data_IF_426655544073
#
_entry.id   IF_426655544073
#
_cell.length_a   1.000
_cell.length_b   1.000
_cell.length_c   1.000
_cell.angle_alpha   90.00
_cell.angle_beta   90.00
_cell.angle_gamma   90.00
#
_symmetry.space_group_name_H-M   'P 1'
#
loop_
_entity.id
_entity.type
_entity.pdbx_description
1 polymer ?
#
# COMPACT_ATOMS: atom_id res chain seq x y z
N UNK A 1 -3.62 -3.11 -23.93
CA UNK A 1 -2.85 -3.87 -23.62
C UNK A 1 -1.64 -3.49 -22.50
N UNK A 2 -1.06 -2.33 -22.69
CA UNK A 2 -0.15 -1.67 -21.78
C UNK A 2 -0.84 -1.59 -20.59
N UNK A 3 -2.17 -0.62 -20.74
CA UNK A 3 -2.60 -0.23 -19.17
C UNK A 3 -3.08 -1.23 -18.11
N UNK A 4 -3.12 -2.32 -18.94
CA UNK A 4 -3.51 -3.75 -18.39
C UNK A 4 -2.40 -4.36 -17.26
N UNK A 5 -1.43 -4.34 -18.22
CA UNK A 5 0.08 -4.77 -17.81
C UNK A 5 0.60 -3.76 -16.82
N UNK A 6 -0.15 -2.69 -16.41
CA UNK A 6 0.69 -1.73 -15.89
C UNK A 6 -0.46 -1.63 -14.14
N UNK A 7 -1.38 -1.77 -14.66
CA UNK A 7 -2.76 -2.20 -13.46
C UNK A 7 -2.37 -3.17 -12.62
N UNK A 8 -1.89 -4.52 -13.24
CA UNK A 8 -1.55 -5.85 -12.48
C UNK A 8 -0.35 -5.96 -11.83
N UNK A 9 1.13 -5.08 -12.84
CA UNK A 9 1.99 -4.66 -11.95
C UNK A 9 1.64 -3.77 -10.57
N UNK A 10 1.08 -2.56 -10.76
CA UNK A 10 0.48 -2.12 -9.82
C UNK A 10 -0.35 -2.86 -8.25
N UNK A 11 -1.23 -3.53 -8.59
CA UNK A 11 -1.59 -4.74 -8.09
C UNK A 11 -0.56 -5.58 -6.89
N UNK A 12 -0.08 -6.28 -8.02
CA UNK A 12 1.30 -7.37 -7.61
C UNK A 12 2.21 -6.09 -6.54
N UNK A 13 2.62 -5.26 -7.24
CA UNK A 13 4.05 -4.33 -6.11
C UNK A 13 2.75 -3.96 -4.51
N UNK A 14 1.93 -3.68 -5.03
CA UNK A 14 0.48 -3.20 -3.81
C UNK A 14 0.31 -4.49 -2.79
N UNK A 15 -0.32 -5.36 -3.46
CA UNK A 15 -0.47 -6.84 -2.70
C UNK A 15 1.08 -7.41 -2.51
N UNK A 16 2.19 -7.41 -2.62
CA UNK A 16 3.53 -8.17 -2.63
C UNK A 16 3.98 -6.92 -1.10
N UNK A 17 4.02 -5.86 -1.35
CA UNK A 17 3.93 -4.98 -0.21
C UNK A 17 2.79 -5.25 1.10
N UNK A 18 2.21 -5.53 0.83
CA UNK A 18 0.82 -5.29 1.75
C UNK A 18 1.45 -6.80 2.71
N UNK A 19 1.35 -7.71 1.74
CA UNK A 19 1.41 -8.77 2.49
C UNK A 19 2.79 -9.01 3.36
N UNK A 20 4.04 -8.48 2.94
CA UNK A 20 5.49 -8.18 3.44
C UNK A 20 5.49 -7.83 4.61
N UNK A 21 4.43 -6.24 4.54
CA UNK A 21 4.29 -5.91 5.97
C UNK A 21 3.32 -6.63 6.74
N UNK A 22 2.33 -7.16 6.36
CA UNK A 22 1.59 -7.91 7.24
C UNK A 22 1.76 -8.99 8.15
N UNK A 23 3.23 -9.96 6.92
CA UNK A 23 3.95 -10.50 8.07
C UNK A 23 4.84 -10.13 8.90
N UNK A 24 5.55 -9.19 8.29
CA UNK A 24 6.69 -8.33 9.45
C UNK A 24 5.70 -7.97 11.20
N UNK A 25 4.42 -7.70 10.30
CA UNK A 25 3.70 -7.10 11.78
C UNK A 25 3.15 -8.67 12.71
N UNK A 26 3.06 -9.78 11.98
CA UNK A 26 2.17 -10.81 12.78
C UNK A 26 3.65 -11.40 13.27
N UNK A 27 4.77 -11.18 12.84
CA UNK A 27 5.86 -12.02 13.20
C UNK A 27 6.40 -10.96 14.59
N UNK A 28 6.18 -9.86 14.44
CA UNK A 28 6.63 -8.60 15.30
C UNK A 28 5.33 -8.95 17.04
N UNK A 29 4.16 -8.90 16.55
CA UNK A 29 3.45 -9.63 17.77
C UNK A 29 3.66 -10.38 17.78
N UNK A 30 3.79 -11.69 17.53
CA UNK A 30 3.52 -13.07 17.90
C UNK A 30 5.35 -13.39 18.91
N UNK A 31 6.36 -12.69 18.45
CA UNK A 31 7.61 -12.70 18.90
C UNK A 31 7.45 -11.83 20.48
N UNK A 32 7.05 -10.91 20.61
CA UNK A 32 6.56 -9.66 21.58
C UNK A 32 5.87 -10.58 22.60
N UNK A 33 4.53 -11.57 22.03
CA UNK A 33 4.19 -12.23 22.97
C UNK A 33 4.60 -13.12 23.32
N UNK A 34 5.17 -13.94 22.80
CA UNK A 34 6.56 -15.37 23.31
C UNK A 34 7.16 -14.23 24.37
N UNK A 35 7.73 -13.75 23.91
CA UNK A 35 8.89 -12.97 25.09
C UNK A 35 8.06 -12.31 26.09
N UNK A 36 7.05 -11.66 26.17
CA UNK A 36 5.73 -11.82 27.39
C UNK A 36 5.72 -13.05 27.99
N UNK A 37 5.14 -14.33 27.50
CA UNK A 37 4.63 -15.19 27.89
C UNK A 37 3.24 -15.48 27.63
N UNK A 38 2.80 -14.17 27.09
CA UNK A 38 0.56 -14.53 26.78
C UNK A 38 0.32 -16.11 26.17
N UNK A 39 -0.58 -16.67 26.28
CA UNK A 39 -1.18 -17.55 25.61
C UNK A 39 -1.65 -17.26 24.52
N UNK A 40 -1.55 -18.18 23.26
CA UNK A 40 -1.55 -18.04 21.87
C UNK A 40 -1.10 -17.00 20.94
N UNK A 41 0.41 -17.15 21.47
CA UNK A 41 0.90 -16.04 20.35
C UNK A 41 0.83 -16.08 18.69
N UNK A 42 0.98 -17.20 18.79
CA UNK A 42 0.69 -17.64 17.27
C UNK A 42 -0.39 -17.09 16.69
N UNK A 43 -1.78 -17.42 17.05
CA UNK A 43 -2.97 -17.10 16.98
C UNK A 43 -2.82 -15.71 17.06
N UNK A 44 -2.39 -14.70 17.92
CA UNK A 44 -2.96 -13.39 17.80
C UNK A 44 -2.41 -12.69 16.83
N UNK A 45 -0.93 -13.08 16.90
CA UNK A 45 0.02 -12.76 15.33
C UNK A 45 -0.97 -13.33 14.15
N UNK A 46 -1.16 -14.27 13.38
CA UNK A 46 -1.72 -14.62 12.43
C UNK A 46 -2.99 -13.62 12.32
N UNK A 47 -3.75 -13.03 13.46
CA UNK A 47 -4.75 -12.58 13.39
C UNK A 47 -4.40 -10.73 13.02
N UNK A 48 -3.03 -10.38 13.60
CA UNK A 48 -2.64 -9.47 13.26
C UNK A 48 -2.32 -8.99 11.82
N UNK A 49 -1.54 -10.37 11.26
CA UNK A 49 -1.54 -10.34 9.65
C UNK A 49 -2.16 -10.45 9.11
N UNK A 50 -3.39 -10.88 9.34
CA UNK A 50 -4.54 -10.99 8.51
C UNK A 50 -6.00 -9.92 8.66
N UNK A 51 -5.61 -9.03 9.96
CA UNK A 51 -6.43 -7.78 9.63
C UNK A 51 -5.71 -6.21 9.48
N UNK A 52 -4.21 -6.48 9.01
CA UNK A 52 -3.75 -5.74 8.85
C UNK A 52 -3.51 -5.49 7.38
N UNK A 53 -5.02 -5.79 6.60
CA UNK A 53 -5.25 -5.60 5.16
C UNK A 53 -5.70 -4.47 5.23
N UNK A 54 -6.60 -4.22 6.07
CA UNK A 54 -7.32 -2.97 6.50
C UNK A 54 -6.46 -1.89 7.51
N UNK A 55 -5.89 -1.07 7.29
CA UNK A 55 -4.94 0.23 7.59
C UNK A 55 -5.69 0.71 8.74
N UNK A 56 -5.07 0.47 9.98
CA UNK A 56 -5.86 1.59 11.34
C UNK A 56 -6.43 0.43 11.94
N UNK A 57 -7.61 0.28 11.57
CA UNK A 57 -8.78 -0.88 12.33
C UNK A 57 -8.43 -2.26 12.41
N UNK A 58 -7.60 -2.65 11.54
CA UNK A 58 -6.69 -3.87 11.78
C UNK A 58 -6.21 -4.32 12.87
N UNK A 59 -5.06 -2.87 13.11
CA UNK A 59 -4.29 -3.11 14.37
C UNK A 59 -4.77 -2.89 15.46
N UNK A 60 -5.75 -2.33 15.20
CA UNK A 60 -7.28 -2.17 16.45
C UNK A 60 -7.37 -3.27 16.57
N UNK A 61 -7.96 -3.74 16.32
CA UNK A 61 -9.35 -5.21 16.12
C UNK A 61 -8.36 -6.19 16.95
N UNK A 62 -7.01 -6.40 16.13
CA UNK A 62 -6.01 -7.00 16.68
C UNK A 62 -5.07 -7.41 17.68
N UNK A 63 -4.96 -5.70 18.20
CA UNK A 63 -5.44 -5.55 19.67
C UNK A 63 -5.99 -6.02 20.76
N UNK A 64 -7.01 -6.13 20.47
CA UNK A 64 -8.03 -6.09 21.74
C UNK A 64 -8.23 -7.41 22.45
N UNK A 65 -7.96 -8.52 21.37
CA UNK A 65 -8.15 -9.85 22.18
C UNK A 65 -6.69 -10.12 22.81
N UNK A 66 -5.47 -9.49 22.28
CA UNK A 66 -4.17 -9.23 22.57
C UNK A 66 -4.15 -8.62 24.12
N UNK A 67 -4.56 -7.41 24.34
CA UNK A 67 -4.52 -7.01 25.32
C UNK A 67 -5.73 -7.11 26.51
N UNK A 68 -6.31 -7.88 25.92
CA UNK A 68 -7.74 -8.38 26.59
C UNK A 68 -6.85 -10.14 27.61
N UNK A 69 -5.83 -10.44 26.46
CA UNK A 69 -5.32 -12.35 27.10
C UNK A 69 -4.37 -11.36 28.08
N UNK A 70 -3.32 -10.38 27.74
CA UNK A 70 -1.92 -9.98 28.23
C UNK A 70 -2.65 -9.49 29.86
N UNK A 71 -3.89 -8.93 29.68
CA UNK A 71 -4.49 -8.55 31.21
C UNK A 71 -5.21 -9.44 31.99
N UNK A 72 -5.53 -10.34 31.48
CA UNK A 72 -6.32 -11.76 32.19
C UNK A 72 -5.16 -12.35 32.64
N UNK A 73 -3.82 -12.26 32.46
CA UNK A 73 -2.89 -13.64 32.50
C UNK A 73 -1.54 -12.50 33.50
N UNK A 74 -1.04 -11.24 32.66
CA UNK A 74 -0.16 -10.39 33.77
C UNK A 74 -0.94 -8.98 34.29
N UNK A 75 -1.50 -8.96 34.37
CA UNK A 75 -2.30 -7.75 34.67
C UNK A 75 -2.03 -6.47 33.58
N UNK A 76 -2.57 -5.08 34.45
CA UNK A 76 -2.38 -4.01 33.77
C UNK A 76 -0.52 -3.36 33.43
N UNK A 77 -0.10 -3.68 33.79
CA UNK A 77 1.27 -3.43 32.73
C UNK A 77 1.64 -4.09 31.71
N UNK A 78 1.62 -5.60 32.03
CA UNK A 78 1.43 -6.45 30.27
C UNK A 78 0.82 -6.30 29.62
N UNK A 79 -0.47 -5.79 29.79
CA UNK A 79 -1.61 -5.35 28.93
C UNK A 79 -1.40 -3.91 28.49
N UNK A 80 -0.36 -3.04 29.20
CA UNK A 80 0.02 -1.57 28.54
C UNK A 80 0.96 -1.98 27.91
N UNK A 81 1.70 -2.91 28.16
CA UNK A 81 3.24 -2.84 27.04
C UNK A 81 2.45 -3.35 25.77
N UNK A 82 1.56 -4.20 25.76
CA UNK A 82 1.14 -5.04 24.48
C UNK A 82 0.50 -4.30 23.85
N UNK A 83 -0.30 -2.81 24.29
CA UNK A 83 -1.24 -2.14 23.79
C UNK A 83 -0.01 -1.42 23.10
N UNK A 84 1.26 -0.93 23.73
CA UNK A 84 2.27 -0.20 23.77
C UNK A 84 2.69 -0.05 21.97
N UNK A 85 3.20 -1.88 21.94
CA UNK A 85 4.15 -3.03 21.11
C UNK A 85 3.22 -2.46 20.05
N UNK A 86 1.78 -2.74 19.86
CA UNK A 86 0.38 -2.78 18.71
C UNK A 86 0.60 -1.38 18.20
N UNK A 87 0.64 -0.32 19.16
CA UNK A 87 1.05 1.14 18.57
C UNK A 87 2.21 1.64 17.73
N UNK A 88 3.29 0.81 18.47
CA UNK A 88 4.42 1.27 18.09
C UNK A 88 4.70 0.34 16.39
N UNK A 89 3.88 -0.75 16.26
CA UNK A 89 4.02 -1.83 15.52
C UNK A 89 2.85 -0.64 13.81
N UNK A 90 1.76 -0.58 14.04
CA UNK A 90 1.24 0.35 13.36
C UNK A 90 1.42 1.05 12.96
N UNK A 91 2.16 1.90 13.61
CA UNK A 91 2.92 3.62 13.38
C UNK A 91 4.32 3.33 12.59
N UNK A 92 5.06 2.40 13.23
CA UNK A 92 6.53 1.41 12.18
C UNK A 92 6.10 1.28 11.08
N UNK A 93 5.22 0.07 11.21
CA UNK A 93 5.40 -0.56 9.62
C UNK A 93 3.95 -0.70 8.84
N UNK A 94 3.04 0.06 9.37
CA UNK A 94 1.65 0.28 8.57
C UNK A 94 1.65 1.91 8.24
N UNK A 95 2.26 3.09 9.04
CA UNK A 95 2.03 4.46 8.51
C UNK A 95 3.37 5.03 8.18
N UNK A 96 4.80 4.57 8.54
CA UNK A 96 5.83 5.52 7.65
C UNK A 96 6.29 4.15 7.15
N UNK A 97 6.58 2.81 7.04
CA UNK A 97 7.69 1.82 5.87
C UNK A 97 6.70 1.66 4.76
N UNK A 98 5.03 1.15 5.13
CA UNK A 98 4.31 0.86 4.19
C UNK A 98 3.98 2.04 3.05
N UNK A 99 4.05 3.60 3.72
CA UNK A 99 3.70 4.33 2.58
C UNK A 99 5.46 4.52 1.51
N UNK A 100 6.60 4.55 2.14
CA UNK A 100 7.71 4.34 1.96
C UNK A 100 8.15 3.44 0.88
N UNK A 101 7.79 2.03 1.40
CA UNK A 101 7.57 1.18 0.15
C UNK A 101 6.70 1.28 -0.62
N UNK A 102 5.84 1.84 -0.56
CA UNK A 102 4.52 2.08 -1.93
C UNK A 102 4.93 2.44 -2.67
N UNK A 103 6.17 3.84 -2.51
CA UNK A 103 6.54 4.51 -3.57
C UNK A 103 5.53 6.06 -3.39
N UNK A 104 5.93 7.50 -3.29
CA UNK A 104 4.75 8.17 -3.70
C UNK A 104 4.50 8.41 -5.10
N UNK A 105 3.32 8.05 -5.40
CA UNK A 105 2.28 8.63 -6.81
C UNK A 105 2.72 7.81 -8.01
N UNK A 106 1.88 7.25 -8.90
CA UNK A 106 2.11 7.00 -10.50
C UNK A 106 3.05 8.11 -11.52
N UNK A 107 3.90 8.59 -10.53
CA UNK A 107 4.63 9.73 -11.24
C UNK A 107 3.91 10.71 -12.56
N UNK A 108 2.57 10.95 -12.03
CA UNK A 108 1.49 11.27 -12.75
C UNK A 108 1.85 12.95 -12.12
N UNK A 109 1.46 14.49 -12.91
CA UNK A 109 1.07 15.17 -11.78
C UNK A 109 -0.29 15.08 -11.67
N UNK A 110 -1.23 15.30 -10.52
CA UNK A 110 -2.34 15.78 -10.25
C UNK A 110 -3.33 16.41 -11.20
N UNK A 111 -2.31 17.53 -11.69
CA UNK A 111 -3.50 17.64 -13.06
C UNK A 111 -4.04 17.08 -14.13
N UNK A 112 -2.50 16.09 -14.44
CA UNK A 112 -3.23 15.23 -15.63
C UNK A 112 -3.89 14.40 -15.07
N UNK A 113 -3.76 13.64 -13.85
CA UNK A 113 -5.01 12.26 -13.23
C UNK A 113 -5.98 12.96 -13.34
N UNK A 114 -6.19 14.86 -13.02
CA UNK A 114 -8.24 15.35 -13.01
C UNK A 114 -8.50 15.47 -14.19
N UNK A 115 -7.85 15.65 -15.23
CA UNK A 115 -8.14 16.32 -16.61
C UNK A 115 -8.20 14.55 -17.01
N UNK A 116 -7.68 13.39 -17.16
CA UNK A 116 -8.05 12.44 -17.31
C UNK A 116 -9.24 11.58 -17.21
N UNK A 117 -9.39 11.89 -15.28
CA UNK A 117 -10.77 11.50 -15.00
C UNK A 117 -12.02 12.51 -15.61
N UNK A 118 -11.51 13.56 -15.97
CA UNK A 118 -12.74 14.50 -16.67
C UNK A 118 -12.93 14.40 -18.23
N UNK A 119 -11.40 13.73 -19.10
CA UNK A 119 -11.92 13.37 -20.25
C UNK A 119 -12.53 12.23 -20.25
N UNK A 120 -11.97 10.92 -19.85
CA UNK A 120 -12.36 9.82 -19.78
C UNK A 120 -13.76 9.67 -19.11
N UNK A 121 -13.90 9.98 -17.93
CA UNK A 121 -15.32 10.37 -17.37
C UNK A 121 -16.40 11.09 -18.35
N UNK A 122 -16.29 11.95 -18.73
CA UNK A 122 -17.23 12.64 -19.95
C UNK A 122 -17.44 11.72 -21.02
N UNK A 123 -16.74 10.78 -21.68
CA UNK A 123 -17.10 9.90 -22.51
C UNK A 123 -17.60 8.67 -22.58
N UNK A 124 -17.24 7.82 -21.26
CA UNK A 124 -17.54 7.02 -20.76
C UNK A 124 -18.13 6.72 -19.60
N UNK A 125 -18.32 7.87 -18.92
CA UNK A 125 -19.19 7.86 -17.49
C UNK A 125 -18.22 7.35 -16.69
N UNK A 126 -18.80 6.50 -15.90
CA UNK A 126 -18.08 5.91 -14.46
C UNK A 126 -17.25 4.96 -14.95
N UNK A 127 -17.05 4.18 -15.77
CA UNK A 127 -16.46 3.28 -16.41
C UNK A 127 -15.26 4.31 -16.85
N UNK A 128 -15.17 5.23 -17.44
CA UNK A 128 -14.06 6.24 -18.13
C UNK A 128 -13.20 6.59 -16.90
N UNK A 129 -13.79 6.99 -15.38
CA UNK A 129 -13.23 7.52 -14.37
C UNK A 129 -12.26 6.19 -13.93
N UNK A 130 -13.03 5.03 -13.55
CA UNK A 130 -12.21 4.21 -13.49
C UNK A 130 -10.71 3.70 -13.87
N UNK A 131 -10.92 3.87 -15.33
CA UNK A 131 -10.26 3.30 -16.38
C UNK A 131 -8.98 4.51 -16.77
N UNK A 132 -9.14 5.58 -16.14
CA UNK A 132 -8.99 7.13 -17.00
C UNK A 132 -6.93 7.10 -16.98
N UNK A 133 -6.81 6.38 -15.82
CA UNK A 133 -5.25 6.08 -15.62
C UNK A 133 -4.48 5.06 -16.86
N UNK A 134 -4.89 3.87 -16.78
CA UNK A 134 -4.60 3.43 -18.04
C UNK A 134 -5.11 3.27 -19.42
N UNK A 135 -5.82 4.02 -19.39
CA UNK A 135 -6.14 4.61 -21.01
C UNK A 135 -5.29 5.63 -21.36
N UNK A 136 -5.27 7.21 -20.42
CA UNK A 136 -4.08 8.23 -20.38
C UNK A 136 -2.64 7.45 -20.73
N UNK A 137 -2.12 6.36 -20.21
CA UNK A 137 -0.87 5.76 -20.51
C UNK A 137 -0.68 5.63 -21.87
N UNK A 138 -1.99 4.51 -22.14
CA UNK A 138 -1.76 3.88 -23.58
C UNK A 138 -1.81 4.89 -24.57
N UNK A 139 -2.70 6.01 -24.21
CA UNK A 139 -2.25 7.12 -25.51
C UNK A 139 -1.28 7.90 -25.51
N UNK A 140 -0.61 7.93 -24.15
CA UNK A 140 1.14 8.59 -24.09
C UNK A 140 1.88 8.08 -24.72
N UNK A 141 1.74 6.34 -24.22
CA UNK A 141 2.46 5.27 -25.41
C UNK A 141 2.32 5.25 -27.39
N UNK A 142 1.04 5.55 -27.23
CA UNK A 142 0.65 5.52 -28.69
C UNK A 142 0.89 6.64 -29.56
N UNK A 143 1.07 8.52 -28.67
CA UNK A 143 1.81 9.03 -29.15
C UNK A 143 3.33 9.16 -29.02
N UNK A 144 3.87 8.85 -28.61
CA UNK A 144 5.60 8.18 -28.23
C UNK A 144 6.00 7.70 -29.75
N UNK A 145 5.30 7.19 -30.36
CA UNK A 145 5.73 6.16 -31.22
C UNK A 145 5.63 7.07 -32.51
N UNK A 146 4.66 8.06 -32.49
CA UNK A 146 4.33 8.67 -33.70
C UNK A 146 5.62 10.29 -33.76
N UNK A 147 6.32 9.90 -34.89
CA UNK A 147 7.38 10.98 -34.80
C UNK A 147 6.51 12.37 -34.23
N UNK A 148 5.65 12.65 -35.37
CA UNK A 148 4.56 13.76 -35.61
C UNK A 148 3.87 14.39 -34.08
N UNK A 149 3.74 13.76 -33.23
CA UNK A 149 2.74 13.68 -32.02
C UNK A 149 3.69 13.64 -30.56
N UNK A 150 4.69 13.50 -30.74
CA UNK A 150 5.69 13.39 -29.55
C UNK A 150 5.79 14.52 -28.44
N UNK A 151 5.56 15.50 -29.56
CA UNK A 151 5.25 16.91 -28.68
C UNK A 151 4.08 16.30 -27.26
N UNK A 152 2.82 15.99 -27.97
CA UNK A 152 1.82 15.78 -26.84
C UNK A 152 2.04 14.63 -26.06
N UNK A 153 3.28 13.46 -26.26
CA UNK A 153 3.69 12.36 -25.18
C UNK A 153 4.73 12.80 -24.15
N UNK A 154 5.40 14.33 -24.73
CA UNK A 154 6.16 15.46 -23.52
C UNK A 154 5.40 16.18 -22.76
N UNK A 155 4.44 16.58 -23.10
CA UNK A 155 3.08 17.21 -22.51
C UNK A 155 2.47 16.36 -21.10
N UNK A 156 2.33 15.36 -21.42
CA UNK A 156 1.43 13.93 -20.67
C UNK A 156 2.72 13.28 -20.32
N UNK A 157 3.60 14.00 -20.04
CA UNK A 157 4.26 13.48 -18.52
C UNK A 157 5.77 13.53 -18.40
N UNK A 158 6.11 13.85 -17.00
CA UNK A 158 7.41 14.46 -16.87
C UNK A 158 8.56 13.70 -17.65
N UNK A 159 9.96 13.40 -18.05
CA UNK A 159 10.64 12.81 -18.15
C UNK A 159 10.70 11.90 -17.75
N UNK A 160 11.57 11.16 -18.29
CA UNK A 160 11.63 9.31 -17.70
C UNK A 160 12.51 9.52 -16.65
N UNK A 161 12.67 9.09 -15.70
CA UNK A 161 13.45 8.97 -14.50
C UNK A 161 14.70 8.08 -15.31
N UNK A 162 16.10 8.92 -15.89
CA UNK A 162 17.00 8.68 -16.44
C UNK A 162 17.61 7.52 -15.46
N UNK A 163 17.35 5.97 -16.22
CA UNK A 163 18.61 4.82 -15.44
C UNK A 163 19.85 5.47 -15.85
N UNK A 164 20.48 6.07 -14.39
CA UNK A 164 22.18 6.36 -15.28
C UNK A 164 22.49 5.09 -15.70
N UNK A 165 22.92 4.42 -16.65
CA UNK A 165 23.91 3.50 -17.23
C UNK A 165 25.22 4.05 -16.92
N UNK A 166 25.06 3.13 -16.00
CA UNK A 166 26.55 2.62 -15.49
C UNK A 166 27.32 2.08 -16.13
N UNK A 167 28.34 2.85 -17.08
CA UNK A 167 29.70 2.35 -17.74
C UNK A 167 30.77 1.00 -16.58
#
# INVERSE_FOLDING_TARGET
>A
FLAFTQFMKHLNQYLAIKTMIGVATGVAVTLFLLAEGVDFPFVLGLLAFLLNYIPTLGSILAAVPAVILAFLEFGLGSAGLTTAVYIGVNVGLGQIIEPRLQGQGLGLSPMVVFLSLVFWGWMLGIVGILLAIPLTMTAKLAFEESPKYRWLAILLGPERPSHPQSD
#
